data_IF_177884756177
#
_entry.id   IF_177884756177
#
_cell.length_a   1.000
_cell.length_b   1.000
_cell.length_c   1.000
_cell.angle_alpha   90.00
_cell.angle_beta   90.00
_cell.angle_gamma   90.00
#
_symmetry.space_group_name_H-M   'P 1'
#
loop_
_entity.id
_entity.type
_entity.pdbx_description
1 polymer ?
#
# COMPACT_ATOMS: atom_id res chain seq x y z
N UNK A 1 -9.58 0.65 -27.67
CA UNK A 1 -9.69 -0.46 -26.34
C UNK A 1 -9.74 0.16 -24.91
N UNK A 2 -9.95 -0.10 -24.05
CA UNK A 2 -10.59 0.33 -22.88
C UNK A 2 -10.26 -0.34 -21.73
N UNK A 3 -9.11 -0.28 -20.70
CA UNK A 3 -9.45 -1.65 -19.52
C UNK A 3 -9.48 -0.88 -18.40
N UNK A 4 -10.03 -1.75 -17.48
CA UNK A 4 -10.02 -1.49 -15.83
C UNK A 4 -8.60 -2.45 -15.01
N UNK A 5 -7.90 -1.67 -13.93
CA UNK A 5 -7.46 -2.49 -13.39
C UNK A 5 -7.92 -3.11 -12.43
N UNK A 6 -7.88 -4.66 -13.01
CA UNK A 6 -8.74 -5.61 -11.67
C UNK A 6 -8.05 -5.76 -10.73
N UNK A 7 -6.93 -6.52 -10.28
CA UNK A 7 -6.23 -6.56 -9.19
C UNK A 7 -4.53 -6.30 -9.97
N UNK A 8 -4.13 -6.30 -8.26
CA UNK A 8 -2.48 -6.44 -8.48
C UNK A 8 -2.10 -7.61 -7.81
N UNK A 9 -0.96 -8.56 -8.26
CA UNK A 9 -0.60 -9.63 -7.45
C UNK A 9 0.96 -9.15 -6.81
N UNK A 10 1.20 -9.37 -5.09
CA UNK A 10 2.26 -9.31 -4.64
C UNK A 10 3.06 -10.77 -4.10
N UNK A 11 4.13 -10.85 -4.65
CA UNK A 11 4.54 -12.11 -4.19
C UNK A 11 5.82 -11.29 -2.94
N UNK A 12 5.47 -11.83 -1.70
CA UNK A 12 5.39 -11.54 -0.46
C UNK A 12 6.52 -12.65 0.22
N UNK A 13 7.54 -12.73 1.02
CA UNK A 13 8.19 -13.95 2.13
C UNK A 13 7.23 -14.34 2.79
N UNK A 14 6.36 -13.52 3.73
CA UNK A 14 5.93 -14.63 4.68
C UNK A 14 4.14 -13.54 4.44
N UNK A 15 3.31 -14.51 4.18
CA UNK A 15 1.83 -13.89 4.01
C UNK A 15 1.07 -13.46 5.60
N UNK A 16 1.29 -13.91 6.66
CA UNK A 16 0.80 -13.20 7.50
C UNK A 16 1.34 -11.69 7.87
N UNK A 17 2.48 -12.05 7.79
CA UNK A 17 3.35 -10.58 8.05
C UNK A 17 3.10 -9.51 6.63
N UNK A 18 2.45 -9.79 6.03
CA UNK A 18 2.12 -8.80 4.97
C UNK A 18 0.92 -8.41 5.29
N UNK A 19 0.09 -9.65 5.22
CA UNK A 19 -1.20 -9.34 5.34
C UNK A 19 -1.52 -8.19 6.64
N UNK A 20 -0.43 -8.26 7.94
CA UNK A 20 -0.83 -7.72 8.89
C UNK A 20 -0.46 -6.49 8.88
N UNK A 21 0.88 -5.97 7.97
CA UNK A 21 1.04 -4.43 7.28
C UNK A 21 -0.17 -4.28 6.80
N UNK A 22 -1.05 -4.84 5.81
CA UNK A 22 -1.79 -3.98 4.84
C UNK A 22 -2.85 -3.82 5.54
N UNK A 23 -3.41 -4.44 6.21
CA UNK A 23 -4.23 -4.35 7.35
C UNK A 23 -4.21 -3.50 8.40
N UNK A 24 -2.89 -3.85 9.76
CA UNK A 24 -2.98 -2.97 10.74
C UNK A 24 -2.45 -1.79 10.48
N UNK A 25 -1.18 -1.40 9.88
CA UNK A 25 -0.73 -0.31 9.00
C UNK A 25 -1.54 0.49 8.06
N UNK A 26 -1.94 0.10 7.14
CA UNK A 26 -2.51 0.50 5.93
C UNK A 26 -3.63 0.83 6.21
N UNK A 27 -4.42 0.03 6.86
CA UNK A 27 -5.48 -0.10 7.51
C UNK A 27 -7.03 -0.52 6.09
N UNK A 28 -6.28 -1.14 4.98
CA UNK A 28 -6.98 -2.10 4.16
C UNK A 28 -7.50 -3.33 5.03
N UNK A 29 -8.55 -3.56 3.94
CA UNK A 29 -9.91 -4.95 4.74
C UNK A 29 -9.20 -6.20 3.90
N UNK A 30 -9.01 -7.17 4.66
CA UNK A 30 -9.17 -8.80 3.88
C UNK A 30 -10.66 -8.53 3.94
N UNK A 31 -10.68 -9.20 2.20
CA UNK A 31 -11.90 -9.52 1.92
C UNK A 31 -11.76 -11.75 1.41
N UNK A 32 -12.57 -12.06 0.87
CA UNK A 32 -12.89 -13.66 0.48
C UNK A 32 -12.50 -13.71 -0.34
N UNK A 33 -11.22 -14.97 -0.68
CA UNK A 33 -10.85 -15.46 -1.53
C UNK A 33 -11.69 -16.18 -2.16
N UNK A 34 -12.83 -16.27 -3.70
CA UNK A 34 -13.94 -16.89 -3.54
C UNK A 34 -13.13 -18.33 -4.36
N UNK A 35 -11.72 -18.10 -4.75
CA UNK A 35 -11.50 -19.61 -5.35
C UNK A 35 -11.08 -20.65 -3.71
N UNK A 36 -10.91 -20.23 -2.52
CA UNK A 36 -10.55 -21.55 -1.39
C UNK A 36 -9.18 -20.97 -1.17
N UNK A 37 -8.88 -22.12 -0.08
CA UNK A 37 -7.31 -22.23 0.05
C UNK A 37 -6.89 -21.08 0.88
N UNK A 38 -5.51 -21.17 1.55
CA UNK A 38 -5.13 -20.12 2.24
C UNK A 38 -3.42 -19.61 1.97
N UNK A 39 -3.36 -20.01 0.41
CA UNK A 39 -2.34 -19.92 -0.02
C UNK A 39 -1.97 -18.37 -0.99
N UNK A 40 -2.95 -17.91 -1.11
CA UNK A 40 -3.46 -16.21 -1.69
C UNK A 40 -4.78 -15.85 -0.38
N UNK A 41 -4.02 -14.76 -0.35
CA UNK A 41 -5.09 -13.77 0.24
C UNK A 41 -5.35 -12.39 -0.07
N UNK A 42 -6.64 -11.91 -0.34
CA UNK A 42 -7.01 -11.25 -0.72
C UNK A 42 -7.25 -9.64 -0.09
N UNK A 43 -6.65 -8.53 -0.47
CA UNK A 43 -7.11 -7.34 0.32
C UNK A 43 -7.61 -6.31 -0.51
N UNK A 44 -8.59 -5.90 -0.06
CA UNK A 44 -9.52 -5.33 -0.69
C UNK A 44 -8.90 -3.39 -0.77
N UNK A 45 -8.66 -2.72 -2.09
CA UNK A 45 -8.57 -1.93 -2.03
C UNK A 45 -9.35 -0.37 -2.50
N UNK A 46 -10.71 -1.20 -2.44
CA UNK A 46 -11.91 -0.06 -2.57
C UNK A 46 -11.75 -0.49 -4.55
N UNK A 47 -13.03 0.55 -4.35
CA UNK A 47 -14.06 0.28 -5.71
C UNK A 47 -14.12 -1.23 -6.54
N UNK A 48 -13.99 -2.24 -5.78
CA UNK A 48 -14.14 -3.58 -6.19
C UNK A 48 -12.47 -4.05 -6.81
N UNK A 49 -11.39 -3.06 -6.45
CA UNK A 49 -9.99 -3.52 -6.80
C UNK A 49 -9.87 -4.45 -5.47
N UNK A 50 -8.47 -5.44 -6.05
CA UNK A 50 -7.79 -5.89 -5.22
C UNK A 50 -6.02 -6.18 -4.95
N UNK A 51 -6.00 -6.24 -3.97
CA UNK A 51 -4.40 -6.97 -3.95
C UNK A 51 -4.63 -8.69 -3.76
N UNK A 52 -3.98 -9.11 -4.22
CA UNK A 52 -3.76 -10.63 -4.50
C UNK A 52 -2.33 -10.79 -3.90
N UNK A 53 -2.07 -11.30 -2.62
CA UNK A 53 -0.93 -11.66 -1.73
C UNK A 53 -0.84 -13.08 -1.91
N UNK A 54 0.61 -13.40 -2.20
CA UNK A 54 1.07 -14.71 -2.40
C UNK A 54 2.56 -14.79 -2.16
N UNK A 55 2.59 -15.91 -1.14
CA UNK A 55 3.74 -16.20 -0.10
C UNK A 55 5.19 -17.26 -1.18
N UNK A 56 6.15 -16.69 -1.44
CA UNK A 56 7.12 -16.91 -2.21
C UNK A 56 8.62 -17.10 -1.88
N UNK A 57 9.22 -16.90 -2.72
CA UNK A 57 11.00 -16.51 -2.84
C UNK A 57 10.87 -15.29 -3.59
N UNK A 58 11.04 -14.38 -2.85
CA UNK A 58 11.47 -12.61 -3.14
C UNK A 58 12.82 -12.57 -2.99
N UNK A 59 13.82 -13.28 -3.48
CA UNK A 59 15.47 -12.93 -3.45
C UNK A 59 15.46 -12.43 -4.80
N UNK A 60 14.43 -12.41 -5.83
CA UNK A 60 14.55 -11.74 -7.05
C UNK A 60 14.17 -10.29 -7.33
N UNK A 61 13.03 -10.20 -5.94
CA UNK A 61 12.16 -9.33 -6.50
C UNK A 61 12.83 -8.07 -5.91
N UNK A 62 12.93 -6.91 -6.58
CA UNK A 62 13.84 -5.46 -6.37
C UNK A 62 12.77 -4.37 -7.02
N UNK A 63 12.69 -3.48 -5.74
CA UNK A 63 11.84 -2.51 -6.00
C UNK A 63 12.32 -1.34 -5.39
N UNK A 64 12.42 -0.25 -6.38
CA UNK A 64 12.70 1.16 -6.32
C UNK A 64 11.53 1.58 -5.79
N UNK A 65 11.61 2.86 -5.23
CA UNK A 65 10.66 3.77 -4.70
C UNK A 65 9.81 4.21 -6.12
N UNK A 66 10.62 4.91 -7.04
CA UNK A 66 9.71 5.15 -8.16
C UNK A 66 8.32 4.22 -8.68
N UNK A 67 9.03 3.24 -8.51
CA UNK A 67 7.73 1.92 -8.67
C UNK A 67 7.07 1.63 -7.70
N UNK A 68 5.58 2.16 -7.73
CA UNK A 68 5.22 2.08 -6.15
C UNK A 68 3.54 1.97 -6.58
N UNK A 69 3.22 1.62 -5.29
CA UNK A 69 1.38 1.39 -5.61
C UNK A 69 0.66 2.79 -4.66
N UNK A 70 0.05 3.63 -5.59
CA UNK A 70 -0.69 5.25 -4.82
C UNK A 70 -1.83 5.00 -4.37
N UNK A 71 -2.52 5.14 -3.20
CA UNK A 71 -3.75 5.09 -2.66
C UNK A 71 -3.90 6.48 -1.83
N UNK A 72 -4.94 6.65 -2.68
CA UNK A 72 -5.49 7.76 -2.21
C UNK A 72 -6.61 7.87 -1.19
N UNK A 73 -6.39 8.70 0.15
CA UNK A 73 -7.20 8.57 1.39
C UNK A 73 -8.13 9.41 1.50
N UNK A 74 -9.03 8.75 2.20
CA UNK A 74 -10.81 9.58 2.37
C UNK A 74 -10.04 11.42 3.47
N UNK A 75 -8.81 11.08 4.37
CA UNK A 75 -8.60 11.52 5.58
C UNK A 75 -7.15 11.31 6.04
N UNK A 76 -6.38 12.00 5.25
CA UNK A 76 -4.89 12.30 4.85
C UNK A 76 -4.41 12.51 6.27
N UNK A 77 -4.94 13.66 6.85
CA UNK A 77 -4.65 14.15 7.89
C UNK A 77 -4.81 13.04 9.65
N UNK A 78 -5.64 12.03 9.11
CA UNK A 78 -6.42 10.89 10.35
C UNK A 78 -5.26 10.28 9.92
N UNK A 79 -5.03 9.44 8.64
CA UNK A 79 -3.90 8.72 8.38
C UNK A 79 -2.07 9.33 9.04
N UNK A 80 -1.84 10.34 9.31
CA UNK A 80 -1.05 11.27 9.39
C UNK A 80 -0.94 10.88 10.78
N UNK A 81 -1.57 11.61 11.84
CA UNK A 81 -2.06 11.20 13.18
C UNK A 81 -1.78 10.09 13.77
N UNK A 82 -2.57 8.97 13.08
CA UNK A 82 -2.05 7.73 13.12
C UNK A 82 -0.91 7.20 13.28
N UNK A 83 0.16 6.94 12.02
CA UNK A 83 0.81 6.74 11.93
C UNK A 83 2.18 7.31 12.81
N UNK A 84 1.85 8.60 13.32
CA UNK A 84 2.82 9.24 14.27
C UNK A 84 2.30 8.89 15.30
N UNK A 85 1.05 8.22 16.21
CA UNK A 85 0.72 8.20 16.80
C UNK A 85 1.31 6.68 17.40
N UNK A 86 1.43 5.68 16.19
CA UNK A 86 1.84 4.10 15.98
C UNK A 86 3.21 4.15 16.05
N UNK A 87 3.96 5.29 15.74
CA UNK A 87 5.16 5.61 15.45
C UNK A 87 5.70 4.39 13.43
N UNK A 88 4.78 4.68 12.75
CA UNK A 88 5.18 4.07 11.66
C UNK A 88 5.73 5.40 10.80
N UNK A 89 7.10 4.26 10.30
CA UNK A 89 7.74 5.12 9.37
C UNK A 89 7.27 5.42 8.35
N UNK A 90 7.61 6.65 7.59
CA UNK A 90 7.43 7.26 6.19
C UNK A 90 8.42 7.92 6.05
N UNK A 91 8.45 8.39 4.53
CA UNK A 91 9.13 9.31 3.91
C UNK A 91 8.51 10.41 3.21
N UNK A 92 9.30 11.52 2.64
CA UNK A 92 8.80 12.13 1.20
C UNK A 92 9.72 11.14 0.16
N UNK A 93 9.33 11.38 -0.98
CA UNK A 93 10.18 10.73 -2.33
C UNK A 93 11.49 10.90 -2.15
N UNK A 94 12.14 11.94 -1.20
CA UNK A 94 13.69 12.03 -1.12
C UNK A 94 14.07 11.45 -0.51
N UNK A 95 13.38 10.75 0.63
CA UNK A 95 13.69 9.61 1.45
C UNK A 95 14.23 10.44 3.18
N UNK A 96 13.68 11.66 3.40
CA UNK A 96 13.17 12.41 4.22
C UNK A 96 12.64 11.76 5.48
N UNK A 97 12.96 11.03 6.77
CA UNK A 97 11.90 10.21 7.39
C UNK A 97 11.08 11.52 7.95
N UNK A 98 9.95 11.40 7.96
CA UNK A 98 8.74 12.39 8.77
C UNK A 98 8.84 13.48 7.83
N UNK A 99 8.86 13.44 6.57
CA UNK A 99 8.53 14.21 5.68
C UNK A 99 7.52 14.29 5.17
N UNK A 100 6.81 15.47 4.36
CA UNK A 100 5.51 14.90 3.42
C UNK A 100 6.05 15.70 1.99
N UNK A 101 5.57 15.36 1.57
CA UNK A 101 5.67 15.33 -0.11
C UNK A 101 4.44 16.54 -0.41
N UNK A 102 4.81 17.57 -0.88
CA UNK A 102 3.73 18.73 -1.53
C UNK A 102 4.08 18.88 -3.18
N UNK A 103 2.95 18.56 -4.06
CA UNK A 103 3.19 18.82 -5.42
C UNK A 103 2.86 20.52 -5.70
N UNK A 104 3.40 21.33 -6.78
CA UNK A 104 3.07 22.51 -6.96
C UNK A 104 1.10 22.71 -7.04
N UNK A 105 0.58 21.46 -7.35
CA UNK A 105 -0.63 21.76 -7.36
C UNK A 105 -1.49 21.10 -5.95
N UNK A 106 -0.97 21.61 -4.90
CA UNK A 106 -1.11 21.56 -3.55
C UNK A 106 -1.30 19.99 -2.92
N UNK A 107 -1.13 18.89 -3.84
CA UNK A 107 -1.71 17.57 -3.17
C UNK A 107 -0.56 17.17 -2.62
N UNK A 108 -0.44 16.74 -1.42
CA UNK A 108 0.57 15.83 -0.82
C UNK A 108 0.36 14.28 -0.47
N UNK A 109 1.32 14.04 -0.03
CA UNK A 109 1.86 12.41 -0.04
C UNK A 109 2.96 12.01 0.78
N UNK A 110 2.87 10.94 1.11
CA UNK A 110 3.77 10.04 1.92
C UNK A 110 4.42 8.76 1.26
N UNK A 111 5.39 8.06 2.08
CA UNK A 111 5.59 7.01 1.51
C UNK A 111 6.26 5.90 2.41
N UNK A 112 5.51 4.41 2.23
CA UNK A 112 5.56 3.80 3.02
C UNK A 112 6.08 2.31 2.94
N UNK A 113 7.08 2.14 3.23
CA UNK A 113 7.71 0.65 2.71
C UNK A 113 6.92 -0.37 3.36
N UNK A 114 6.62 -1.67 2.64
CA UNK A 114 6.37 -3.21 3.20
C UNK A 114 7.46 -3.61 3.74
N UNK A 115 7.29 -4.65 4.68
CA UNK A 115 7.96 -5.64 5.28
C UNK A 115 8.79 -6.40 3.72
N UNK A 116 8.70 -6.37 2.51
CA UNK A 116 9.14 -7.14 1.43
C UNK A 116 10.31 -5.95 0.64
N UNK A 117 9.79 -4.87 0.56
CA UNK A 117 10.39 -3.99 0.01
C UNK A 117 9.71 -3.10 -1.19
N UNK A 118 8.42 -3.39 -0.82
CA UNK A 118 7.17 -2.57 -1.88
C UNK A 118 7.30 -1.02 -1.57
N UNK A 119 6.61 -0.36 -2.07
CA UNK A 119 6.45 1.05 -1.80
C UNK A 119 5.12 1.17 -1.96
N UNK A 120 4.66 1.91 -0.89
CA UNK A 120 3.33 2.31 -0.86
C UNK A 120 3.08 3.69 -0.61
N UNK A 121 2.63 4.77 -1.93
CA UNK A 121 2.25 6.40 -1.65
C UNK A 121 1.03 6.21 -1.06
N UNK A 122 0.60 6.88 -0.55
CA UNK A 122 -0.40 7.71 0.34
C UNK A 122 -0.72 8.93 0.30
N UNK A 123 -1.91 9.59 -0.62
CA UNK A 123 -2.02 10.84 -1.06
C UNK A 123 -3.20 11.21 -0.49
N UNK A 124 -3.62 12.42 -0.57
CA UNK A 124 -4.87 13.34 -0.68
C UNK A 124 -5.63 13.55 -2.18
N UNK A 125 -4.96 12.88 -2.63
CA UNK A 125 -5.78 13.31 -4.22
C UNK A 125 -7.56 13.21 -4.12
N UNK A 126 -8.23 13.88 -4.52
CA UNK A 126 -9.56 13.99 -4.72
C UNK A 126 -9.79 13.51 -6.05
N UNK A 127 -10.67 12.19 -5.73
CA UNK A 127 -11.19 11.82 -7.16
C UNK A 127 -12.78 12.32 -7.01
N UNK A 128 -13.55 11.95 -8.12
CA UNK A 128 -14.66 13.02 -8.50
C UNK A 128 -15.59 11.33 -8.37
#
# INVERSE_FOLDING_TARGET
>A
MTYRLDHIALLVRDLDESVAFLTGVLGLVEGVNPMGGTHIRWIEIGDGRRLHVQAGDISKVHVEKQTHFALSATDFDAVLARFRTENVAFTDMAGTLGAINTRPDGMRAIFVQDPNGYWFEINDFKHP
#
